data_IF_958090224122
#
_entry.id   IF_958090224122
#
_cell.length_a   1.000
_cell.length_b   1.000
_cell.length_c   1.000
_cell.angle_alpha   90.00
_cell.angle_beta   90.00
_cell.angle_gamma   90.00
#
_symmetry.space_group_name_H-M   'P 1'
#
loop_
_entity.id
_entity.type
_entity.pdbx_description
1 polymer ?
#
# COMPACT_ATOMS: atom_id res chain seq x y z
N UNK A 1 8.97 21.70 -0.99
CA UNK A 1 10.14 21.47 -1.34
C UNK A 1 11.30 21.71 -0.17
N UNK A 2 10.89 22.78 0.92
CA UNK A 2 12.36 22.68 1.97
C UNK A 2 11.73 21.63 3.26
N UNK A 3 10.55 21.07 3.39
CA UNK A 3 10.15 19.70 3.94
C UNK A 3 10.93 18.62 3.54
N UNK A 4 11.07 18.35 2.59
CA UNK A 4 11.29 17.20 1.29
C UNK A 4 12.89 17.18 1.67
N UNK A 5 13.32 18.05 1.66
CA UNK A 5 15.13 18.16 1.88
C UNK A 5 15.44 17.80 2.98
N UNK A 6 14.99 17.44 4.29
CA UNK A 6 15.06 17.61 5.26
C UNK A 6 14.57 16.02 5.63
N UNK A 7 13.78 15.04 5.29
CA UNK A 7 13.56 14.21 5.02
C UNK A 7 14.23 12.87 4.15
N UNK A 8 14.93 13.87 3.34
CA UNK A 8 16.10 13.16 2.44
C UNK A 8 17.41 12.67 3.34
N UNK A 9 17.63 13.98 4.02
CA UNK A 9 18.62 13.97 4.99
C UNK A 9 18.88 12.89 6.05
N UNK A 10 17.66 13.04 6.38
CA UNK A 10 17.25 11.60 7.60
C UNK A 10 17.88 10.56 7.04
N UNK A 11 17.27 10.02 5.69
CA UNK A 11 17.72 8.53 5.37
C UNK A 11 18.99 8.30 5.30
N UNK A 12 19.74 9.78 4.63
CA UNK A 12 21.37 9.27 4.42
C UNK A 12 21.81 9.15 5.67
N UNK A 13 21.25 10.24 6.78
CA UNK A 13 22.19 9.90 8.18
C UNK A 13 21.96 8.22 8.46
N UNK A 14 20.80 7.28 8.50
CA UNK A 14 20.48 6.05 8.87
C UNK A 14 21.45 5.09 8.17
N UNK A 15 21.59 5.35 6.98
CA UNK A 15 22.56 4.39 6.25
C UNK A 15 24.35 4.40 6.62
N UNK A 16 24.40 5.42 6.48
CA UNK A 16 25.83 5.97 7.17
C UNK A 16 26.25 5.18 8.66
N UNK A 17 25.10 4.80 9.55
CA UNK A 17 25.79 4.63 10.91
C UNK A 17 25.39 2.62 10.63
N UNK A 18 25.61 2.35 10.18
CA UNK A 18 25.23 0.66 10.27
C UNK A 18 26.54 0.13 9.69
N UNK A 19 28.04 0.94 9.13
CA UNK A 19 28.63 0.40 8.85
C UNK A 19 30.02 0.28 9.37
N UNK A 20 30.65 0.60 10.37
CA UNK A 20 31.53 0.68 11.72
C UNK A 20 31.16 0.05 13.01
N UNK A 21 31.05 -1.64 13.10
CA UNK A 21 31.47 -2.04 14.28
C UNK A 21 31.99 -3.39 13.98
N UNK A 22 33.48 -3.51 13.76
CA UNK A 22 34.46 -4.31 13.96
C UNK A 22 34.27 -5.17 15.20
N UNK A 23 34.28 -5.90 15.55
CA UNK A 23 34.28 -7.07 17.01
C UNK A 23 35.19 -7.55 16.97
N UNK A 24 36.48 -7.24 18.25
CA UNK A 24 37.74 -7.79 18.49
C UNK A 24 37.37 -9.62 18.95
N UNK A 25 38.47 -10.32 18.23
CA UNK A 25 38.30 -11.54 18.80
C UNK A 25 38.48 -12.19 20.06
N UNK A 26 37.54 -13.47 20.28
CA UNK A 26 38.18 -14.02 21.58
C UNK A 26 37.59 -14.21 22.89
N UNK A 27 36.63 -14.98 23.63
CA UNK A 27 36.77 -15.74 24.66
C UNK A 27 35.71 -16.62 24.67
N UNK A 28 35.77 -18.05 25.25
CA UNK A 28 35.06 -19.05 25.10
C UNK A 28 33.74 -18.66 25.45
N UNK A 29 32.57 -19.15 25.22
CA UNK A 29 31.16 -19.13 25.77
C UNK A 29 31.34 -20.44 25.75
N UNK A 30 30.29 -20.57 27.95
CA UNK A 30 29.84 -21.73 27.84
C UNK A 30 28.69 -21.55 27.12
N UNK A 31 28.30 -22.92 26.89
CA UNK A 31 27.02 -23.40 26.52
C UNK A 31 25.52 -23.04 27.22
N UNK A 32 24.41 -21.81 26.92
CA UNK A 32 23.61 -21.56 27.63
C UNK A 32 22.37 -21.78 26.64
N UNK A 33 21.40 -23.02 27.75
CA UNK A 33 20.75 -23.73 27.38
C UNK A 33 19.46 -22.66 25.95
N UNK A 34 18.73 -23.18 24.97
CA UNK A 34 17.99 -22.77 24.31
C UNK A 34 16.55 -22.29 24.76
N UNK A 35 15.56 -22.26 25.79
CA UNK A 35 15.01 -21.52 26.30
C UNK A 35 14.43 -20.47 26.07
N UNK A 36 15.04 -19.52 25.61
CA UNK A 36 14.60 -17.51 25.47
C UNK A 36 14.06 -17.90 23.59
N UNK A 37 14.31 -18.48 22.74
CA UNK A 37 14.45 -18.41 21.78
C UNK A 37 13.10 -18.94 21.29
N UNK A 38 12.72 -19.92 22.19
CA UNK A 38 10.93 -20.96 21.63
C UNK A 38 10.24 -20.05 22.46
N UNK A 39 10.27 -19.26 23.49
CA UNK A 39 9.02 -18.20 23.72
C UNK A 39 8.87 -17.46 22.93
N UNK A 40 9.78 -16.50 22.57
CA UNK A 40 9.43 -15.70 21.27
C UNK A 40 9.20 -15.95 20.07
N UNK A 41 9.58 -17.02 19.90
CA UNK A 41 8.58 -17.63 18.47
C UNK A 41 7.66 -17.95 18.58
N UNK A 42 7.00 -18.83 20.02
CA UNK A 42 5.93 -19.16 20.12
C UNK A 42 4.89 -17.36 20.33
N UNK A 43 5.46 -16.86 20.99
CA UNK A 43 4.56 -15.14 21.39
C UNK A 43 4.23 -14.76 20.05
N UNK A 44 5.48 -14.47 18.97
CA UNK A 44 5.50 -14.30 17.75
C UNK A 44 3.99 -14.85 16.76
N UNK A 45 4.06 -16.04 17.23
CA UNK A 45 3.12 -17.24 16.51
C UNK A 45 1.82 -16.43 17.34
N UNK A 46 1.81 -16.76 18.38
CA UNK A 46 0.61 -16.25 19.14
C UNK A 46 -0.14 -15.08 18.88
N UNK A 47 0.77 -14.03 18.77
CA UNK A 47 0.38 -12.73 17.92
C UNK A 47 0.06 -12.70 16.66
N UNK A 48 0.66 -13.71 15.76
CA UNK A 48 0.08 -13.89 13.80
C UNK A 48 -1.15 -14.55 14.35
N UNK A 49 -1.19 -15.32 15.17
CA UNK A 49 -2.61 -16.38 14.91
C UNK A 49 -3.69 -15.52 16.10
N UNK A 50 -3.71 -14.55 16.02
CA UNK A 50 -4.68 -13.55 17.13
C UNK A 50 -5.36 -12.94 15.95
N UNK A 51 -5.41 -12.38 15.26
CA UNK A 51 -5.70 -11.76 13.57
C UNK A 51 -5.20 -11.84 12.72
N UNK A 52 -5.66 -12.04 11.39
CA UNK A 52 -5.14 -12.22 10.31
C UNK A 52 -4.63 -10.99 9.87
N UNK A 53 -3.60 -10.74 9.42
CA UNK A 53 -2.98 -8.98 9.18
C UNK A 53 -4.23 -8.79 8.23
N UNK A 54 -4.35 -7.62 7.74
CA UNK A 54 -4.71 -6.39 7.15
C UNK A 54 -4.14 -7.24 5.25
N UNK A 55 -3.13 -7.25 5.33
CA UNK A 55 -2.39 -7.95 3.89
C UNK A 55 -2.27 -8.87 3.97
N UNK A 56 -2.63 -10.30 4.88
CA UNK A 56 -2.89 -11.40 4.33
C UNK A 56 -4.23 -11.42 4.11
N UNK A 57 -5.60 -11.04 3.82
CA UNK A 57 -6.70 -11.40 3.99
C UNK A 57 -7.09 -11.91 2.45
N UNK A 58 -6.43 -11.64 1.57
CA UNK A 58 -6.75 -11.18 0.16
C UNK A 58 -5.78 -11.90 -0.39
N UNK A 59 -4.58 -12.50 0.00
CA UNK A 59 -3.16 -12.58 -0.52
C UNK A 59 -2.78 -13.48 -0.13
N UNK A 60 -2.61 -14.77 -0.87
CA UNK A 60 -2.14 -16.12 -0.26
C UNK A 60 -0.63 -16.00 0.13
N UNK A 61 0.74 -15.56 -0.60
CA UNK A 61 1.77 -15.47 -0.24
C UNK A 61 2.16 -13.82 0.17
N UNK A 62 2.52 -13.15 1.03
CA UNK A 62 3.00 -12.54 1.32
C UNK A 62 4.95 -12.19 1.32
N UNK A 63 5.83 -12.36 0.80
CA UNK A 63 7.37 -12.18 0.88
C UNK A 63 7.43 -11.09 2.07
N UNK A 64 7.70 -11.55 2.73
CA UNK A 64 7.94 -10.72 4.08
C UNK A 64 9.85 -10.59 4.29
N UNK A 65 10.52 -9.38 4.02
CA UNK A 65 11.41 -9.27 4.09
C UNK A 65 11.57 -8.35 5.59
N UNK A 66 12.00 -9.37 6.77
CA UNK A 66 11.98 -8.58 8.06
C UNK A 66 10.76 -6.73 8.21
N UNK A 67 11.50 -5.90 7.85
CA UNK A 67 10.80 -4.91 7.67
C UNK A 67 10.31 -4.31 6.60
N UNK A 68 10.51 -4.92 5.27
CA UNK A 68 9.46 -4.39 4.17
C UNK A 68 8.67 -5.52 4.04
N UNK A 69 7.13 -4.80 3.26
CA UNK A 69 6.23 -6.02 3.48
C UNK A 69 5.56 -5.38 2.25
N UNK A 70 4.81 -5.57 1.22
CA UNK A 70 4.01 -5.73 -0.03
C UNK A 70 2.69 -4.33 0.82
N UNK A 71 2.32 -3.09 -0.18
CA UNK A 71 1.61 -2.59 0.56
C UNK A 71 0.69 -2.29 -0.37
N UNK A 72 0.71 -1.30 -1.44
CA UNK A 72 -0.34 -0.91 -2.03
C UNK A 72 -0.63 -2.65 -3.65
N UNK A 73 -1.62 -2.85 -4.38
CA UNK A 73 -1.45 -3.93 -5.29
C UNK A 73 -0.15 -3.39 -6.10
N UNK A 74 0.28 -4.87 -6.50
CA UNK A 74 1.33 -4.54 -7.33
C UNK A 74 0.86 -5.41 -8.52
N UNK A 75 0.84 -5.00 -9.32
CA UNK A 75 0.11 -5.38 -11.37
C UNK A 75 1.16 -4.65 -12.25
N UNK A 76 0.74 -5.64 -13.30
CA UNK A 76 0.86 -4.73 -14.57
C UNK A 76 -0.20 -5.46 -15.32
N UNK A 77 -0.79 -4.08 -16.10
CA UNK A 77 -2.61 -4.36 -16.67
C UNK A 77 -2.20 -3.34 -18.32
N UNK A 78 -2.77 -4.12 -19.34
CA UNK A 78 -2.43 -4.05 -20.67
C UNK A 78 -4.09 -3.39 -20.89
N UNK A 79 -4.00 -2.00 -21.80
CA UNK A 79 -5.71 -1.54 -21.58
C UNK A 79 -6.15 -2.10 -22.63
N UNK A 80 -7.62 -2.99 -22.96
CA UNK A 80 -8.23 -3.20 -24.29
C UNK A 80 -7.77 -1.59 -25.35
N UNK A 81 -8.14 -0.28 -24.96
CA UNK A 81 -7.07 0.63 -24.70
C UNK A 81 -5.72 0.44 -24.60
N UNK A 82 -4.76 -0.14 -26.01
CA UNK A 82 -3.21 0.19 -25.65
C UNK A 82 -2.63 1.00 -24.80
N UNK A 83 -3.19 2.68 -25.19
CA UNK A 83 -2.57 3.65 -24.90
C UNK A 83 -2.90 3.62 -23.30
N UNK A 84 -3.86 3.05 -22.56
CA UNK A 84 -4.18 3.40 -21.46
C UNK A 84 -4.02 2.19 -20.78
N UNK A 85 -2.69 1.42 -20.66
CA UNK A 85 -1.78 0.24 -19.87
C UNK A 85 -1.31 1.34 -18.92
N UNK A 86 -1.14 0.24 -17.74
CA UNK A 86 -0.15 0.78 -16.35
C UNK A 86 0.20 -0.21 -15.80
N UNK A 87 1.16 -0.12 -15.16
CA UNK A 87 1.74 -0.97 -13.48
C UNK A 87 1.81 -0.36 -12.56
N UNK A 88 1.70 -1.38 -11.67
CA UNK A 88 1.98 -0.36 -9.99
C UNK A 88 2.74 -1.02 -9.09
N UNK A 89 3.51 -0.43 -8.18
CA UNK A 89 4.26 -0.85 -7.54
C UNK A 89 4.40 -0.40 -5.95
N UNK A 90 4.57 -1.35 -4.89
CA UNK A 90 4.33 -0.48 -4.19
C UNK A 90 4.86 -1.39 -2.73
N UNK A 91 5.62 -0.73 -1.69
CA UNK A 91 6.20 -1.35 -0.48
C UNK A 91 5.97 -0.66 0.20
N UNK A 92 5.88 -1.18 1.87
CA UNK A 92 5.95 -0.43 2.96
C UNK A 92 6.86 -1.00 4.02
N UNK A 93 7.56 -0.13 4.41
CA UNK A 93 8.74 -0.50 6.01
C UNK A 93 8.46 -0.09 6.86
N UNK A 94 9.02 -1.01 7.79
CA UNK A 94 8.19 -0.56 9.45
C UNK A 94 9.54 -0.08 10.06
N UNK A 95 9.46 1.20 10.79
CA UNK A 95 10.06 1.99 11.35
C UNK A 95 10.78 1.26 12.54
N UNK A 96 9.84 0.71 13.07
CA UNK A 96 10.38 0.23 14.36
C UNK A 96 9.81 -1.44 14.75
N UNK A 97 10.53 -2.42 15.02
CA UNK A 97 10.54 -3.90 15.00
C UNK A 97 9.87 -3.69 16.38
N UNK A 98 8.86 -4.77 16.52
CA UNK A 98 7.81 -5.20 17.39
C UNK A 98 8.51 -5.63 18.88
N UNK A 99 9.36 -6.09 18.56
CA UNK A 99 10.52 -6.99 19.16
C UNK A 99 11.66 -6.04 20.31
N UNK A 100 12.00 -4.82 19.87
CA UNK A 100 12.57 -3.84 20.31
C UNK A 100 12.42 -3.03 21.68
N UNK A 101 12.94 -2.58 22.24
CA UNK A 101 13.12 -2.14 23.76
C UNK A 101 12.36 -0.85 23.37
N UNK A 102 12.18 -0.17 23.08
CA UNK A 102 11.69 0.96 22.59
C UNK A 102 10.41 0.89 21.92
N UNK A 103 9.46 -0.49 21.49
CA UNK A 103 8.15 -0.87 21.33
C UNK A 103 8.05 -1.37 22.37
N UNK A 104 8.85 -2.12 23.47
CA UNK A 104 8.16 -2.51 24.55
C UNK A 104 7.81 -1.40 25.62
N UNK A 105 8.52 -0.75 25.67
CA UNK A 105 8.36 0.44 26.33
C UNK A 105 7.03 1.72 26.33
N UNK A 106 6.68 1.28 24.44
CA UNK A 106 5.94 2.69 23.74
C UNK A 106 5.22 1.50 22.66
N UNK A 107 4.06 0.99 23.01
CA UNK A 107 3.92 0.03 22.34
C UNK A 107 2.71 0.35 20.69
N UNK A 108 2.89 2.00 20.86
CA UNK A 108 2.33 2.48 19.70
C UNK A 108 3.09 2.71 18.52
N UNK A 109 4.93 2.53 18.94
CA UNK A 109 5.30 3.08 17.77
C UNK A 109 6.27 1.82 17.03
N UNK A 110 5.52 1.08 17.24
CA UNK A 110 5.82 -0.30 16.19
C UNK A 110 4.53 -0.30 14.90
N UNK A 111 3.69 0.74 15.21
CA UNK A 111 2.62 1.32 13.88
C UNK A 111 3.05 2.49 12.95
N UNK A 112 4.60 2.75 13.07
CA UNK A 112 4.78 3.73 12.32
C UNK A 112 5.95 3.34 10.75
N UNK A 113 5.39 4.00 10.06
CA UNK A 113 5.60 2.98 9.07
C UNK A 113 6.41 3.94 7.51
N UNK A 114 6.86 4.36 6.69
CA UNK A 114 7.22 4.39 5.37
C UNK A 114 6.95 3.74 4.36
N UNK A 115 6.09 4.51 3.46
CA UNK A 115 5.91 3.47 2.39
C UNK A 115 6.08 4.32 0.66
N UNK A 116 6.27 3.57 -0.01
CA UNK A 116 6.14 4.44 -1.60
C UNK A 116 5.36 3.62 -2.46
N UNK A 117 4.37 4.15 -3.31
CA UNK A 117 4.05 3.53 -4.17
C UNK A 117 4.03 4.65 -5.50
N UNK A 118 4.12 3.63 -6.80
CA UNK A 118 4.81 4.04 -7.80
C UNK A 118 3.27 3.64 -8.72
N UNK A 119 2.76 4.60 -9.68
CA UNK A 119 1.60 4.50 -10.87
C UNK A 119 2.23 4.65 -12.06
N UNK A 120 2.69 3.70 -12.90
CA UNK A 120 2.86 4.61 -14.31
C UNK A 120 1.90 3.95 -15.01
N UNK A 121 1.70 5.20 -16.16
CA UNK A 121 1.03 5.08 -17.19
C UNK A 121 1.54 4.61 -18.48
N UNK A 122 1.15 4.00 -19.25
CA UNK A 122 2.19 3.45 -20.49
C UNK A 122 1.54 3.65 -21.41
N UNK A 123 1.38 4.29 -22.81
CA UNK A 123 0.83 3.85 -24.10
C UNK A 123 1.69 2.83 -24.44
N UNK A 124 1.34 1.86 -24.74
CA UNK A 124 2.10 0.70 -25.95
C UNK A 124 1.61 0.76 -27.14
N UNK A 125 0.70 1.84 -27.55
CA UNK A 125 0.01 1.55 -28.76
C UNK A 125 1.04 2.61 -29.95
N UNK A 126 1.80 3.75 -29.33
CA UNK A 126 2.15 4.31 -29.78
C UNK A 126 3.69 4.09 -30.32
N UNK A 127 4.68 4.56 -31.55
CA UNK A 127 6.03 4.16 -31.75
C UNK A 127 6.99 3.69 -30.83
N UNK A 128 6.82 4.60 -29.70
CA UNK A 128 8.01 4.82 -29.22
C UNK A 128 7.74 3.99 -27.92
N UNK A 129 6.53 3.67 -27.17
CA UNK A 129 5.54 3.23 -26.25
C UNK A 129 6.14 4.55 -25.25
N UNK A 130 5.50 5.67 -25.16
CA UNK A 130 6.29 6.70 -24.11
C UNK A 130 5.32 6.10 -22.60
N UNK A 131 5.90 6.54 -21.57
CA UNK A 131 5.15 6.96 -20.30
C UNK A 131 4.58 8.38 -20.31
N UNK A 132 3.53 8.14 -20.47
CA UNK A 132 2.39 9.31 -20.46
C UNK A 132 2.61 10.13 -19.19
N UNK A 133 2.35 9.23 -18.05
CA UNK A 133 2.79 9.93 -16.72
C UNK A 133 2.92 9.16 -16.01
N UNK A 134 3.46 9.36 -14.58
CA UNK A 134 3.70 8.45 -13.12
C UNK A 134 3.76 9.04 -11.87
N UNK A 135 3.55 8.73 -11.15
CA UNK A 135 3.15 8.91 -9.81
C UNK A 135 3.37 8.44 -8.74
N UNK A 136 4.45 9.44 -8.29
CA UNK A 136 5.10 8.68 -7.15
C UNK A 136 4.49 9.47 -6.02
N UNK A 137 4.28 8.65 -5.10
CA UNK A 137 3.63 8.39 -3.53
C UNK A 137 4.39 7.88 -2.76
N UNK A 138 5.65 9.04 -2.15
CA UNK A 138 6.10 8.46 -0.77
C UNK A 138 4.82 8.84 0.11
N UNK A 139 5.03 7.95 1.30
CA UNK A 139 3.99 8.12 2.36
C UNK A 139 4.54 7.93 3.69
N UNK A 140 4.20 8.33 4.63
CA UNK A 140 4.96 8.35 6.24
C UNK A 140 3.50 8.31 7.03
N UNK A 141 3.35 7.04 7.46
CA UNK A 141 1.74 6.76 8.17
C UNK A 141 2.06 5.79 9.75
N UNK A 142 1.21 6.41 10.13
CA UNK A 142 0.46 5.25 11.72
C UNK A 142 -0.37 4.66 11.25
N UNK A 143 -0.65 2.64 11.40
CA UNK A 143 -1.38 2.01 11.54
C UNK A 143 -1.63 1.34 13.25
N UNK A 144 -2.75 2.02 13.54
CA UNK A 144 -3.11 1.58 14.97
C UNK A 144 -3.04 -0.18 15.36
N UNK A 145 -2.93 -0.73 16.26
CA UNK A 145 -3.35 -2.09 16.76
C UNK A 145 -4.64 -1.92 16.25
N UNK A 146 -5.46 -3.31 16.56
CA UNK A 146 -7.16 -3.67 16.41
C UNK A 146 -7.84 -2.80 17.46
N UNK A 147 -8.12 -1.57 17.19
CA UNK A 147 -8.81 -1.06 18.25
C UNK A 147 -10.06 -1.92 18.44
N UNK A 148 -10.79 -3.02 18.01
CA UNK A 148 -11.77 -3.60 17.80
C UNK A 148 -11.76 -4.73 19.91
N UNK A 149 -12.27 -4.25 20.36
CA UNK A 149 -12.10 -5.04 21.60
C UNK A 149 -13.20 -6.11 22.11
N UNK A 150 -14.19 -5.68 21.32
CA UNK A 150 -15.84 -6.38 22.18
C UNK A 150 -16.12 -7.12 20.73
N UNK A 151 -15.79 -7.07 19.17
CA UNK A 151 -16.22 -7.93 18.58
C UNK A 151 -15.98 -9.07 18.20
N UNK A 152 -16.46 -9.99 17.21
CA UNK A 152 -15.79 -11.49 16.98
C UNK A 152 -14.14 -11.62 17.12
N UNK A 153 -13.70 -12.77 16.93
CA UNK A 153 -11.76 -12.38 16.60
C UNK A 153 -11.76 -12.80 15.61
N UNK A 154 -12.66 -12.53 14.45
CA UNK A 154 -12.75 -12.78 13.20
C UNK A 154 -12.89 -11.27 12.66
N UNK A 155 -13.02 -10.15 13.30
CA UNK A 155 -13.32 -9.15 12.88
C UNK A 155 -12.53 -7.81 13.78
N UNK A 156 -11.88 -7.11 12.42
CA UNK A 156 -10.88 -5.93 13.22
C UNK A 156 -10.99 -4.47 13.08
N UNK A 157 -11.15 -3.64 13.69
CA UNK A 157 -10.84 -2.02 13.27
C UNK A 157 -9.38 -1.36 13.73
N UNK A 158 -9.08 -0.89 12.40
CA UNK A 158 -7.98 -0.31 12.44
C UNK A 158 -7.76 1.12 12.43
N UNK A 159 -7.38 2.15 12.78
CA UNK A 159 -6.88 3.68 12.13
C UNK A 159 -5.44 3.38 11.51
N UNK A 160 -5.22 3.84 10.08
CA UNK A 160 -4.49 4.35 9.40
C UNK A 160 -4.44 6.11 9.25
N UNK A 161 -3.49 6.36 9.50
CA UNK A 161 -3.22 8.08 9.65
C UNK A 161 -1.79 8.32 8.98
N UNK A 162 -2.11 9.57 8.42
CA UNK A 162 -0.30 9.86 8.04
C UNK A 162 -0.81 10.82 7.11
N UNK A 163 0.60 11.68 6.29
CA UNK A 163 1.00 12.23 5.33
C UNK A 163 1.49 11.64 4.19
N UNK A 164 1.03 12.39 2.61
CA UNK A 164 1.06 11.57 1.49
C UNK A 164 1.98 12.83 0.79
N UNK A 165 2.53 11.96 -0.09
CA UNK A 165 3.28 13.44 -1.03
C UNK A 165 2.96 12.70 -2.54
N UNK A 166 2.36 13.21 -3.44
CA UNK A 166 2.10 12.59 -4.81
C UNK A 166 2.64 13.88 -5.93
N UNK A 167 3.88 13.21 -6.40
CA UNK A 167 4.04 13.74 -7.92
C UNK A 167 4.41 13.49 -9.24
N UNK A 168 4.89 14.23 -10.38
CA UNK A 168 4.46 13.20 -11.08
C UNK A 168 5.83 13.75 -11.64
N UNK A 169 6.72 14.09 -11.30
CA UNK A 169 8.33 13.92 -11.45
C UNK A 169 8.60 14.80 -12.46
N UNK A 170 7.49 15.68 -13.24
CA UNK A 170 7.81 16.67 -14.23
C UNK A 170 8.50 17.72 -14.26
N UNK A 171 8.72 18.55 -14.89
CA UNK A 171 9.03 19.87 -14.94
C UNK A 171 8.65 21.07 -15.83
N UNK A 172 8.23 22.40 -15.18
CA UNK A 172 7.79 23.20 -16.32
C UNK A 172 6.14 23.08 -16.45
N UNK A 173 5.67 23.14 -17.61
CA UNK A 173 3.92 23.14 -17.37
C UNK A 173 3.42 22.14 -17.24
N UNK A 174 4.30 20.83 -17.25
CA UNK A 174 3.43 19.60 -17.20
C UNK A 174 3.77 19.09 -15.34
N UNK A 175 4.23 20.11 -14.22
CA UNK A 175 4.94 19.79 -13.70
C UNK A 175 3.73 19.30 -12.44
N UNK A 176 3.12 18.66 -11.92
CA UNK A 176 2.16 18.32 -10.80
C UNK A 176 2.44 18.04 -9.35
N UNK A 177 2.10 18.40 -8.48
CA UNK A 177 2.22 17.69 -7.03
C UNK A 177 1.51 18.15 -6.55
N UNK A 178 1.00 17.47 -5.09
CA UNK A 178 0.33 17.45 -3.82
C UNK A 178 0.42 16.82 -2.97
N UNK A 179 0.50 17.35 -1.63
CA UNK A 179 0.33 16.90 -0.23
C UNK A 179 -0.88 17.38 0.53
N UNK A 180 -1.45 15.70 1.55
CA UNK A 180 -2.17 15.64 2.38
C UNK A 180 -2.40 14.84 3.03
N UNK A 181 -2.46 15.51 4.44
CA UNK A 181 -3.05 14.95 5.14
C UNK A 181 -4.15 13.48 5.53
N UNK A 182 -4.14 12.72 5.90
CA UNK A 182 -5.66 11.58 5.77
C UNK A 182 -5.94 10.83 7.17
N UNK A 183 -6.99 10.57 7.35
CA UNK A 183 -7.62 9.60 7.92
C UNK A 183 -8.05 8.74 7.21
N UNK A 184 -7.81 7.03 7.84
CA UNK A 184 -8.26 6.23 7.15
C UNK A 184 -8.77 4.98 8.12
N UNK A 185 -10.21 4.90 8.42
CA UNK A 185 -10.00 3.62 9.51
C UNK A 185 -10.85 2.41 8.39
N UNK A 186 -10.32 1.59 8.74
CA UNK A 186 -10.14 0.45 7.90
C UNK A 186 -11.41 -0.91 8.97
N UNK A 187 -11.88 -1.07 8.42
CA UNK A 187 -13.09 -2.29 8.70
C UNK A 187 -12.67 -3.69 8.07
N UNK A 188 -12.18 -4.89 9.04
CA UNK A 188 -12.18 -6.01 8.14
C UNK A 188 -12.99 -7.51 9.01
N UNK A 189 -13.43 -8.40 8.24
CA UNK A 189 -14.16 -9.64 8.33
C UNK A 189 -13.93 -10.40 8.21
N UNK A 190 -13.78 -11.43 8.65
CA UNK A 190 -13.09 -13.22 8.14
C UNK A 190 -13.77 -13.72 8.93
N UNK A 191 -14.56 -15.21 7.59
CA UNK A 191 -15.52 -15.93 8.14
C UNK A 191 -14.02 -17.43 8.05
N UNK A 192 -13.86 -18.10 9.06
CA UNK A 192 -12.97 -18.94 9.16
C UNK A 192 -13.54 -20.18 8.28
N UNK A 193 -14.80 -20.70 8.42
CA UNK A 193 -15.10 -21.87 7.68
C UNK A 193 -15.24 -21.86 6.55
N UNK A 194 -15.74 -20.47 5.72
CA UNK A 194 -15.33 -20.09 4.35
C UNK A 194 -14.55 -19.74 3.72
N UNK A 195 -13.46 -19.02 4.59
CA UNK A 195 -12.57 -18.17 4.29
C UNK A 195 -13.01 -16.63 3.54
N UNK A 196 -14.31 -15.99 3.47
CA UNK A 196 -14.77 -15.25 2.75
C UNK A 196 -14.38 -14.33 3.75
N UNK A 197 -13.56 -13.34 3.22
CA UNK A 197 -12.72 -12.07 3.91
C UNK A 197 -13.67 -10.92 3.71
N UNK A 198 -13.83 -10.11 3.94
CA UNK A 198 -14.33 -8.97 3.79
C UNK A 198 -13.55 -7.64 4.03
N UNK A 199 -13.92 -6.29 3.71
CA UNK A 199 -13.08 -5.00 4.28
C UNK A 199 -13.67 -3.54 4.07
N UNK A 200 -13.94 -2.74 3.98
CA UNK A 200 -14.42 -1.56 4.09
C UNK A 200 -13.40 -0.58 4.82
N UNK A 201 -13.07 0.80 4.17
CA UNK A 201 -11.89 1.59 4.73
C UNK A 201 -12.49 2.71 3.56
N UNK A 202 -13.13 3.52 4.50
CA UNK A 202 -13.26 5.10 4.04
C UNK A 202 -11.93 5.47 4.43
N UNK A 203 -11.73 6.61 3.07
CA UNK A 203 -10.64 7.91 3.47
C UNK A 203 -10.92 9.00 3.37
N UNK A 204 -10.68 9.81 4.48
CA UNK A 204 -10.96 11.28 4.28
C UNK A 204 -9.28 12.03 3.99
N UNK A 205 -9.17 12.93 3.69
CA UNK A 205 -7.99 14.20 3.74
C UNK A 205 -8.22 15.22 3.61
N UNK A 206 -7.47 16.42 3.82
CA UNK A 206 -7.19 17.69 3.64
C UNK A 206 -5.96 17.94 2.80
N UNK A 207 -5.46 18.72 2.06
CA UNK A 207 -4.65 19.25 1.25
C UNK A 207 -3.97 20.06 2.28
N UNK A 208 -2.73 20.00 2.43
CA UNK A 208 -1.76 20.82 2.92
C UNK A 208 -1.20 21.64 2.41
N UNK A 209 -0.90 21.29 1.12
CA UNK A 209 0.48 21.89 0.34
C UNK A 209 0.35 21.42 -1.28
N UNK A 210 -0.72 22.41 -1.52
CA UNK A 210 -1.10 22.29 -3.48
C UNK A 210 -0.61 23.12 -4.05
N UNK A 211 -0.04 22.37 -5.06
CA UNK A 211 0.81 23.43 -6.03
C UNK A 211 -0.59 24.60 -6.70
N UNK A 212 -0.49 25.66 -6.56
CA UNK A 212 -1.29 26.60 -6.93
C UNK A 212 -1.02 27.26 -8.26
N UNK A 213 -0.19 27.26 -8.53
CA UNK A 213 0.37 27.79 -10.39
C UNK A 213 -0.31 26.33 -11.11
N UNK A 214 -0.12 25.30 -10.83
CA UNK A 214 -0.22 23.92 -11.20
C UNK A 214 -1.38 22.98 -11.23
N UNK A 215 -1.92 23.07 -9.86
CA UNK A 215 -2.95 22.20 -10.04
C UNK A 215 -4.13 22.63 -8.89
N UNK A 216 -3.96 23.75 -8.68
CA UNK A 216 -4.37 24.31 -7.52
C UNK A 216 -6.26 24.07 -7.90
N UNK A 217 -7.08 23.65 -8.24
CA UNK A 217 -8.47 23.13 -8.74
C UNK A 217 -8.49 21.72 -8.70
N UNK A 218 -7.62 20.56 -8.30
CA UNK A 218 -7.33 19.09 -8.17
C UNK A 218 -8.61 18.79 -7.14
N UNK A 219 -8.54 19.82 -6.37
CA UNK A 219 -9.99 19.19 -5.14
C UNK A 219 -11.19 19.17 -6.19
N UNK A 220 -11.24 19.67 -6.81
CA UNK A 220 -12.85 19.71 -7.72
C UNK A 220 -12.65 18.29 -8.29
N UNK A 221 -11.51 17.76 -8.53
CA UNK A 221 -11.83 16.43 -9.64
C UNK A 221 -11.63 14.91 -9.16
N UNK A 222 -10.63 15.16 -7.90
CA UNK A 222 -10.17 14.63 -6.76
C UNK A 222 -11.16 14.41 -5.57
N UNK A 223 -11.56 15.20 -5.00
CA UNK A 223 -12.38 15.40 -3.44
C UNK A 223 -11.25 15.02 -2.46
N UNK A 224 -12.08 15.01 -1.46
CA UNK A 224 -11.69 14.94 0.06
C UNK A 224 -11.92 13.39 0.23
N UNK A 225 -12.27 12.57 -0.34
CA UNK A 225 -13.43 11.23 -0.29
C UNK A 225 -13.10 10.09 -0.96
N UNK A 226 -12.19 9.04 -0.25
CA UNK A 226 -12.12 8.07 -1.20
C UNK A 226 -12.98 6.36 -0.23
N UNK A 227 -13.59 5.67 -0.90
CA UNK A 227 -14.18 4.38 -0.15
C UNK A 227 -13.87 3.10 -0.68
N UNK A 228 -12.48 2.24 0.20
CA UNK A 228 -12.44 1.34 -0.92
C UNK A 228 -13.04 -0.28 0.14
N UNK A 229 -13.69 -0.78 -0.94
CA UNK A 229 -14.27 -1.95 -0.42
C UNK A 229 -13.78 -3.03 -1.00
N UNK A 230 -13.83 -4.16 -0.79
CA UNK A 230 -13.22 -5.30 -0.95
C UNK A 230 -13.46 -6.63 -0.24
N UNK A 231 -14.38 -7.25 -1.78
CA UNK A 231 -14.42 -9.00 -0.87
C UNK A 231 -14.01 -10.04 -1.53
N UNK A 232 -13.66 -11.41 -0.88
CA UNK A 232 -13.39 -12.34 -1.94
C UNK A 232 -12.88 -13.29 -0.63
N UNK A 233 -12.21 -14.61 -1.50
CA UNK A 233 -11.65 -15.27 -0.75
C UNK A 233 -10.02 -15.45 -1.47
N UNK A 234 -9.40 -15.60 -0.17
CA UNK A 234 -7.60 -15.55 -1.02
C UNK A 234 -7.46 -16.25 -1.68
N UNK A 235 -7.66 -17.96 -1.37
CA UNK A 235 -7.73 -18.71 -2.72
C UNK A 235 -8.50 -18.92 -3.70
N UNK A 236 -9.30 -17.64 -4.64
CA UNK A 236 -9.98 -17.77 -5.40
C UNK A 236 -10.06 -16.68 -5.83
N UNK A 237 -11.88 -16.34 -6.05
CA UNK A 237 -12.19 -14.47 -6.47
C UNK A 237 -11.86 -13.36 -5.42
N UNK A 238 -11.27 -12.52 -6.04
CA UNK A 238 -11.35 -11.04 -4.89
C UNK A 238 -11.77 -10.33 -5.88
N UNK A 239 -12.67 -9.16 -5.54
CA UNK A 239 -13.25 -8.02 -6.16
C UNK A 239 -13.18 -6.90 -4.73
N UNK A 240 -12.54 -5.65 -5.54
CA UNK A 240 -11.88 -4.55 -4.97
C UNK A 240 -12.62 -3.66 -5.43
N UNK A 241 -13.28 -2.60 -4.83
CA UNK A 241 -13.85 -1.65 -5.75
C UNK A 241 -13.43 -0.07 -4.94
N UNK A 242 -12.82 1.04 -5.44
CA UNK A 242 -12.61 2.54 -4.86
C UNK A 242 -13.95 3.18 -5.73
N UNK A 243 -14.50 3.91 -4.68
CA UNK A 243 -15.09 4.77 -4.69
C UNK A 243 -15.01 6.48 -4.80
N UNK A 244 -14.90 7.10 -5.08
CA UNK A 244 -14.71 8.87 -5.14
C UNK A 244 -15.98 9.66 -5.49
N UNK A 245 -15.78 10.64 -4.92
CA UNK A 245 -16.52 11.74 -4.97
C UNK A 245 -15.99 13.32 -5.08
N UNK A 246 -15.87 13.84 -5.80
CA UNK A 246 -15.68 15.39 -6.21
C UNK A 246 -16.70 16.22 -6.64
N UNK A 247 -16.28 17.70 -6.74
CA UNK A 247 -16.98 18.44 -7.40
C UNK A 247 -17.68 18.54 -8.99
N UNK A 248 -16.57 17.74 -9.52
CA UNK A 248 -16.64 17.93 -11.39
C UNK A 248 -17.36 16.14 -11.60
N UNK A 249 -17.91 15.40 -10.03
CA UNK A 249 -18.29 14.30 -10.45
C UNK A 249 -17.82 13.19 -9.93
N UNK A 250 -18.51 11.97 -9.86
CA UNK A 250 -18.03 10.40 -9.29
C UNK A 250 -16.74 9.72 -9.50
N UNK A 251 -16.19 9.05 -9.27
CA UNK A 251 -15.11 7.77 -9.94
C UNK A 251 -15.59 7.15 -9.26
N UNK A 252 -15.31 5.65 -9.72
CA UNK A 252 -15.24 4.21 -9.77
C UNK A 252 -14.33 3.58 -10.61
N UNK A 253 -13.53 2.44 -9.80
CA UNK A 253 -12.70 1.70 -10.21
C UNK A 253 -12.54 0.29 -9.65
N UNK A 254 -13.17 -1.13 -9.99
CA UNK A 254 -13.45 -1.74 -10.01
C UNK A 254 -12.17 -2.56 -10.74
N UNK A 255 -11.82 -3.76 -9.53
CA UNK A 255 -10.58 -4.59 -9.53
C UNK A 255 -11.23 -6.15 -9.73
N UNK A 256 -10.63 -7.07 -10.27
CA UNK A 256 -11.14 -8.51 -10.28
C UNK A 256 -10.11 -9.67 -10.16
N UNK A 257 -9.42 -10.10 -9.08
CA UNK A 257 -8.74 -10.91 -9.24
C UNK A 257 -8.96 -12.28 -9.32
N UNK A 258 -7.99 -13.39 -9.83
CA UNK A 258 -8.23 -14.66 -9.34
C UNK A 258 -7.18 -15.64 -9.57
N UNK A 259 -6.45 -16.58 -8.22
CA UNK A 259 -5.07 -17.31 -8.49
C UNK A 259 -5.13 -17.72 -10.08
N UNK A 260 -3.62 -17.59 -10.57
CA UNK A 260 -3.50 -18.38 -11.95
C UNK A 260 -2.96 -19.74 -11.20
N UNK A 261 -2.59 -19.97 -10.33
CA UNK A 261 -2.27 -21.52 -9.87
C UNK A 261 -3.88 -22.13 -10.10
N UNK A 262 -4.75 -21.68 -9.61
CA UNK A 262 -5.78 -22.04 -10.22
C UNK A 262 -6.61 -22.79 -11.39
N UNK A 263 -5.76 -22.10 -12.66
CA UNK A 263 -6.20 -22.19 -13.54
C UNK A 263 -4.98 -23.34 -14.09
N UNK A 264 -3.69 -22.95 -14.23
CA UNK A 264 -2.75 -23.93 -14.45
C UNK A 264 -1.59 -24.15 -13.34
N UNK A 265 -1.46 -25.47 -13.42
CA UNK A 265 -0.55 -26.45 -12.28
C UNK A 265 0.90 -25.46 -12.48
N UNK A 266 1.26 -25.06 -11.05
CA UNK A 266 2.71 -24.55 -11.53
C UNK A 266 3.07 -23.25 -11.09
N UNK A 267 2.44 -22.38 -11.49
CA UNK A 267 2.49 -20.93 -11.64
C UNK A 267 1.61 -20.72 -9.74
N UNK A 268 2.84 -20.29 -9.66
CA UNK A 268 2.36 -19.59 -7.47
C UNK A 268 2.58 -18.07 -7.75
N UNK A 269 1.87 -17.96 -6.75
CA UNK A 269 2.55 -15.89 -6.11
C UNK A 269 1.26 -15.05 -7.82
N UNK A 270 0.87 -15.63 -8.90
CA UNK A 270 0.34 -14.53 -9.39
C UNK A 270 -1.26 -14.56 -9.94
N UNK A 271 -1.94 -13.40 -10.33
CA UNK A 271 -2.97 -13.78 -9.88
C UNK A 271 -3.53 -12.90 -11.41
N UNK A 272 -4.77 -13.46 -12.19
CA UNK A 272 -4.60 -12.86 -13.42
C UNK A 272 -5.50 -11.64 -12.59
N UNK A 273 -6.18 -10.46 -13.55
CA UNK A 273 -6.31 -8.96 -12.80
C UNK A 273 -7.28 -8.36 -13.95
N UNK A 274 -8.22 -8.27 -13.78
CA UNK A 274 -9.23 -7.79 -14.68
C UNK A 274 -9.45 -5.65 -13.67
N UNK A 275 -9.08 -4.88 -14.30
CA UNK A 275 -9.68 -3.32 -13.78
C UNK A 275 -10.33 -3.09 -14.70
N UNK A 276 -11.41 -2.47 -14.38
CA UNK A 276 -12.57 -1.30 -14.99
C UNK A 276 -11.96 -0.01 -13.87
N UNK A 277 -12.13 1.15 -14.90
CA UNK A 277 -11.88 2.17 -14.29
C UNK A 277 -12.81 3.55 -15.13
N UNK A 278 -13.31 4.19 -14.64
CA UNK A 278 -14.27 5.11 -14.87
C UNK A 278 -13.91 6.73 -13.53
N UNK A 279 -13.32 6.98 -14.05
CA UNK A 279 -12.05 7.96 -12.81
C UNK A 279 -11.69 9.63 -13.28
N UNK A 280 -12.05 10.77 -12.65
CA UNK A 280 -11.63 11.35 -12.63
C UNK A 280 -10.07 11.79 -11.99
N UNK A 281 -8.94 12.37 -11.94
CA UNK A 281 -7.90 12.41 -11.25
C UNK A 281 -7.01 10.73 -11.08
N UNK A 282 -7.17 9.88 -12.21
CA UNK A 282 -6.66 8.79 -12.00
C UNK A 282 -5.35 8.70 -12.43
N UNK A 283 -5.13 10.05 -13.30
CA UNK A 283 -3.22 10.32 -13.42
C UNK A 283 -3.47 12.05 -13.10
N UNK A 284 -1.91 12.64 -12.10
CA UNK A 284 -1.89 13.32 -11.97
C UNK A 284 -1.46 14.04 -12.78
N UNK A 285 -1.14 14.44 -14.15
CA UNK A 285 -0.48 15.07 -15.50
C UNK A 285 -2.17 15.36 -15.88
N UNK A 286 -3.11 14.37 -15.89
CA UNK A 286 -4.59 14.65 -16.67
C UNK A 286 -5.47 14.10 -15.65
N UNK A 287 -5.22 14.94 -14.24
CA UNK A 287 -6.09 15.00 -13.27
C UNK A 287 -7.68 15.90 -13.66
N UNK A 288 -8.30 16.54 -14.74
CA UNK A 288 -9.08 17.30 -15.01
C UNK A 288 -9.40 16.33 -16.37
N UNK A 289 -9.40 14.99 -16.44
CA UNK A 289 -10.10 14.56 -17.61
C UNK A 289 -10.43 12.69 -16.69
N UNK A 290 -11.85 12.99 -17.58
CA UNK A 290 -12.26 11.79 -17.43
C UNK A 290 -11.49 10.35 -17.93
N UNK A 291 -10.78 9.62 -17.28
CA UNK A 291 -10.35 8.13 -18.01
C UNK A 291 -11.39 7.31 -17.80
N UNK A 292 -11.76 6.49 -19.03
CA UNK A 292 -12.47 5.30 -19.06
C UNK A 292 -11.92 4.18 -19.20
N UNK A 293 -11.44 3.50 -19.10
CA UNK A 293 -10.49 2.24 -19.10
C UNK A 293 -10.96 0.89 -18.90
N UNK A 294 -11.00 -0.64 -19.56
CA UNK A 294 -10.51 -1.93 -19.06
C UNK A 294 -9.98 -2.52 -19.55
N UNK A 295 -8.83 -2.70 -18.61
CA UNK A 295 -7.14 -3.37 -18.43
C UNK A 295 -7.47 -4.54 -18.14
N UNK A 296 -6.25 -5.79 -18.19
CA UNK A 296 -6.12 -7.06 -18.06
C UNK A 296 -4.32 -7.41 -18.55
N UNK A 297 -4.60 -8.12 -17.17
CA UNK A 297 -2.79 -8.51 -16.74
C UNK A 297 -2.58 -9.31 -15.45
N UNK A 298 -1.93 -9.03 -14.94
CA UNK A 298 -0.69 -9.64 -13.81
C UNK A 298 -0.87 -8.68 -12.48
N UNK A 299 -1.12 -9.49 -11.32
CA UNK A 299 -0.90 -9.02 -10.51
C UNK A 299 -0.15 -10.00 -9.23
N UNK A 300 0.97 -9.20 -8.29
CA UNK A 300 1.48 -10.15 -7.68
C UNK A 300 0.67 -10.13 -6.27
N UNK A 301 0.13 -9.37 -5.91
CA UNK A 301 -0.61 -8.52 -4.66
C UNK A 301 -1.92 -7.91 -5.52
N UNK A 302 -2.86 -8.12 -4.23
CA UNK A 302 -4.28 -7.65 -4.65
C UNK A 302 -5.22 -7.00 -3.82
#
# INVERSE_FOLDING_TARGET
MRLFIIFFILIQGVVSFAETAESPPGSPVAAETPKAASDNSDRAEMLSQRYPSIDSLFTLDQTKLDKISTYQPIYFLVGVDPEKSKFQLGFKYRLVKPESSLAERYRFVDGFHFAYTQTSYWDLKSTSMPFEDTSYKPELFYISPNINTGLARTSGLFLQTGIKHESNGQGGDDSRNTNFLYANPIFVSYNEKTTFGFLISPKVWIYVDNDEDANDDLPDYRGYFDLELKCGLAESLVVGTNLGWAREGGSVKIDVTYPLSRISAGISGLYLHIQYVNSLAESLLHYDRRTKAVRIGVSIVR
#
